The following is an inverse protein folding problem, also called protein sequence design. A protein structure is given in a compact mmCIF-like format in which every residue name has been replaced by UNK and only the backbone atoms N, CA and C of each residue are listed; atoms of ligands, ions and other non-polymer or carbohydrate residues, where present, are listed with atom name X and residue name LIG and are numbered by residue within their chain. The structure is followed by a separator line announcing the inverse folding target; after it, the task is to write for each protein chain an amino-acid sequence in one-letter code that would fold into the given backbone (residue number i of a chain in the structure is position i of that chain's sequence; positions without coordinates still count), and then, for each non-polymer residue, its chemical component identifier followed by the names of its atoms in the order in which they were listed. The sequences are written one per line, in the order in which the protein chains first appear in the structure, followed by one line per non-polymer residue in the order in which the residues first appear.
data_IF_171491332395
#
_entry.id   IF_171491332395
#
_cell.length_a   1.000
_cell.length_b   1.000
_cell.length_c   1.000
_cell.angle_alpha   90.00
_cell.angle_beta   90.00
_cell.angle_gamma   90.00
#
_symmetry.space_group_name_H-M   'P 1'
#
loop_
_entity.id
_entity.type
_entity.pdbx_description
1 polymer ?
#
# COMPACT_ATOMS: atom_id res chain seq x y z
N UNK A 1 11.37 1.59 15.42
CA UNK A 1 11.77 1.69 13.65
C UNK A 1 11.30 0.40 13.35
N UNK A 2 11.70 -0.52 12.75
CA UNK A 2 11.56 -1.33 11.61
C UNK A 2 10.19 -2.04 11.46
N UNK A 3 10.37 -3.02 12.92
CA UNK A 3 9.24 -3.82 13.39
C UNK A 3 7.78 -2.40 13.19
N UNK A 4 7.68 -1.48 13.60
CA UNK A 4 6.64 -0.17 13.86
C UNK A 4 6.41 0.33 12.34
N UNK A 5 6.99 -0.06 11.50
CA UNK A 5 6.90 0.59 10.20
C UNK A 5 6.09 -0.36 9.28
N UNK A 6 6.80 -1.81 9.57
CA UNK A 6 5.98 -2.98 9.21
C UNK A 6 4.43 -3.40 9.96
N UNK A 7 4.03 -2.90 10.89
CA UNK A 7 3.01 -2.77 11.30
C UNK A 7 2.04 -1.91 10.93
N UNK A 8 2.41 -0.58 10.84
CA UNK A 8 1.73 0.48 10.19
C UNK A 8 1.16 0.36 8.36
N UNK A 9 2.25 -0.04 8.06
CA UNK A 9 2.06 -0.55 6.44
C UNK A 9 0.74 -1.43 5.96
N UNK A 10 0.58 -2.32 7.31
CA UNK A 10 -0.49 -2.98 6.94
C UNK A 10 -2.23 -2.34 6.52
N UNK A 11 -2.17 -1.42 7.27
CA UNK A 11 -3.98 -0.42 7.37
C UNK A 11 -3.66 -0.18 5.77
N UNK A 12 -2.42 0.98 5.56
CA UNK A 12 -2.47 1.48 4.28
C UNK A 12 -2.85 0.93 3.06
N UNK A 13 -1.66 -0.28 3.18
CA UNK A 13 -1.90 -1.70 2.05
C UNK A 13 -3.27 -1.81 2.05
N UNK A 14 -4.25 -2.15 3.32
CA UNK A 14 -5.42 -2.84 2.71
C UNK A 14 -6.58 -2.03 2.12
N UNK A 15 -5.91 -0.32 2.70
CA UNK A 15 -6.88 1.09 1.59
C UNK A 15 -6.90 0.91 0.66
N UNK A 16 -5.25 0.73 0.42
CA UNK A 16 -4.97 0.77 -1.08
C UNK A 16 -5.49 -0.34 -2.26
N UNK A 17 -5.72 -1.40 -1.45
CA UNK A 17 -6.57 -2.67 -2.10
C UNK A 17 -7.73 -2.42 -2.51
N UNK A 18 -8.53 -2.15 -1.46
CA UNK A 18 -9.83 -1.88 -1.86
C UNK A 18 -10.13 -1.03 -2.33
N UNK A 19 -9.40 0.62 -2.09
CA UNK A 19 -9.82 1.94 -3.13
C UNK A 19 -9.31 1.39 -4.53
N UNK A 20 -8.05 0.63 -4.66
CA UNK A 20 -7.73 0.96 -6.14
C UNK A 20 -7.86 -0.80 -6.87
N UNK A 21 -8.79 -1.92 -6.19
CA UNK A 21 -9.13 -2.74 -6.89
C UNK A 21 -10.77 -3.04 -6.65
N UNK A 22 -11.27 -3.01 -5.44
CA UNK A 22 -12.51 -3.61 -5.08
C UNK A 22 -13.62 -2.35 -5.52
N UNK A 23 -13.28 -0.92 -5.24
CA UNK A 23 -14.27 0.02 -5.77
C UNK A 23 -14.23 0.23 -7.49
N UNK A 24 -13.41 0.31 -7.80
CA UNK A 24 -12.89 0.29 -9.36
C UNK A 24 -13.84 -0.90 -9.97
N UNK A 25 -13.35 -1.98 -9.84
CA UNK A 25 -14.08 -2.95 -9.75
C UNK A 25 -15.57 -3.03 -10.04
N UNK A 26 -16.42 -2.14 -9.05
CA UNK A 26 -17.90 -2.16 -8.24
C UNK A 26 -18.63 -1.12 -9.37
N UNK A 27 -17.73 -0.03 -9.53
CA UNK A 27 -18.17 1.17 -10.19
C UNK A 27 -18.15 1.24 -11.32
N UNK A 28 -17.27 0.48 -12.56
CA UNK A 28 -17.05 0.39 -13.70
C UNK A 28 -16.40 -1.03 -13.99
N UNK A 29 -16.88 -2.58 -13.90
CA UNK A 29 -16.60 -3.65 -14.61
C UNK A 29 -16.60 -3.58 -15.82
N UNK A 30 -16.95 -3.27 -16.57
CA UNK A 30 -16.98 -3.49 -18.16
C UNK A 30 -15.49 -2.63 -18.45
N UNK A 31 -14.49 -2.34 -17.83
CA UNK A 31 -13.02 -1.70 -18.25
C UNK A 31 -12.25 -2.95 -18.00
N UNK A 32 -12.52 -3.62 -17.20
CA UNK A 32 -12.36 -5.14 -16.02
C UNK A 32 -12.49 -6.53 -16.56
N UNK A 33 -13.09 -6.74 -18.14
CA UNK A 33 -12.61 -8.14 -18.63
C UNK A 33 -11.10 -8.13 -19.27
N UNK A 34 -10.36 -7.33 -19.59
CA UNK A 34 -9.13 -7.18 -20.26
C UNK A 34 -8.01 -7.71 -18.61
N UNK A 35 -8.50 -8.00 -17.74
CA UNK A 35 -7.73 -7.50 -16.64
C UNK A 35 -7.35 -8.56 -15.77
N UNK A 36 -6.51 -9.01 -15.28
CA UNK A 36 -6.01 -10.27 -14.78
C UNK A 36 -7.10 -10.62 -13.63
N UNK A 37 -7.10 -11.84 -12.93
CA UNK A 37 -7.81 -12.03 -11.86
C UNK A 37 -8.14 -11.18 -11.19
N UNK A 38 -9.22 -11.28 -9.90
CA UNK A 38 -9.29 -10.59 -9.15
C UNK A 38 -8.39 -10.43 -7.50
N UNK A 39 -7.77 -11.66 -7.74
CA UNK A 39 -6.38 -12.17 -7.00
C UNK A 39 -5.04 -11.53 -7.07
N UNK A 40 -5.11 -11.76 -8.26
CA UNK A 40 -3.67 -11.32 -8.81
C UNK A 40 -3.28 -9.66 -8.54
N UNK A 41 -4.93 -9.03 -9.57
CA UNK A 41 -4.55 -7.62 -9.13
C UNK A 41 -4.24 -7.15 -7.70
N UNK A 42 -5.22 -7.39 -7.07
CA UNK A 42 -5.45 -7.59 -5.18
C UNK A 42 -3.89 -7.73 -4.66
N UNK A 43 -3.01 -8.88 -4.59
CA UNK A 43 -1.83 -9.29 -4.48
C UNK A 43 -0.69 -8.17 -5.02
N UNK A 44 -1.06 -7.65 -6.11
CA UNK A 44 -0.27 -6.39 -7.37
C UNK A 44 0.02 -5.54 -6.27
N UNK A 45 -1.27 -4.45 -5.75
CA UNK A 45 -1.74 -3.62 -5.00
C UNK A 45 -1.47 -4.00 -3.66
N UNK A 46 -1.59 -5.44 -2.94
CA UNK A 46 -1.25 -5.30 -1.43
C UNK A 46 0.81 -5.13 -1.45
N UNK A 47 0.97 -6.19 -2.22
CA UNK A 47 3.01 -5.62 -1.96
C UNK A 47 2.98 -4.56 -2.50
N UNK A 48 2.86 -3.94 -3.72
CA UNK A 48 3.14 -2.28 -4.32
C UNK A 48 2.78 -1.74 -2.75
N UNK A 49 1.44 -1.12 -2.54
CA UNK A 49 1.15 -0.24 -1.62
C UNK A 49 1.61 -0.85 -0.32
N UNK A 50 2.33 -1.57 0.10
CA UNK A 50 2.94 -2.39 1.15
C UNK A 50 4.27 -1.44 1.43
N UNK A 51 5.00 -1.87 -0.07
CA UNK A 51 6.37 -1.81 -0.26
C UNK A 51 6.39 0.21 -0.16
N UNK A 52 5.66 0.89 -0.55
CA UNK A 52 5.59 2.55 -0.86
C UNK A 52 5.42 2.69 0.71
N UNK A 53 4.20 2.36 1.32
CA UNK A 53 4.35 3.19 2.68
C UNK A 53 4.99 2.74 3.55
N UNK A 54 6.02 1.42 3.51
CA UNK A 54 6.97 1.14 4.30
C UNK A 54 8.10 1.86 3.72
N UNK A 55 8.61 1.95 2.90
CA UNK A 55 9.79 2.75 2.78
C UNK A 55 9.50 4.33 2.80
N UNK A 56 8.32 5.02 2.72
CA UNK A 56 7.58 6.41 3.17
C UNK A 56 7.84 6.50 4.47
N UNK A 57 7.45 5.51 5.70
CA UNK A 57 7.53 5.66 7.03
C UNK A 57 8.56 5.31 7.40
N UNK A 58 9.76 4.43 7.20
CA UNK A 58 11.27 4.02 7.15
C UNK A 58 12.00 5.57 6.85
N UNK A 59 11.66 6.19 5.70
CA UNK A 59 12.44 7.61 5.63
C UNK A 59 11.84 8.70 6.05
N UNK A 60 10.40 8.87 7.14
CA UNK A 60 10.08 9.39 7.59
C UNK A 60 10.47 9.75 9.25
N UNK A 61 10.88 8.54 9.71
CA UNK A 61 11.45 7.84 10.89
C UNK A 61 13.09 8.32 10.65
N UNK A 62 13.64 8.14 9.77
CA UNK A 62 15.42 8.53 9.48
C UNK A 62 15.47 9.61 9.69
N UNK A 63 14.72 10.84 8.74
CA UNK A 63 14.69 12.39 8.96
C UNK A 63 14.33 12.65 10.50
N UNK A 64 13.24 12.19 11.14
CA UNK A 64 13.21 12.34 12.25
C UNK A 64 14.37 12.35 13.66
N UNK A 65 15.22 10.84 12.86
CA UNK A 65 16.29 10.93 14.26
C UNK A 65 17.33 11.90 13.70
N UNK A 66 17.51 11.73 12.40
CA UNK A 66 18.54 13.09 12.41
C UNK A 66 18.60 14.43 12.49
N UNK A 67 16.84 14.83 12.68
CA UNK A 67 16.89 15.96 13.13
C UNK A 67 16.78 16.14 14.90
N UNK A 68 16.44 14.83 15.45
CA UNK A 68 16.39 14.92 17.08
C UNK A 68 17.84 14.23 17.51
N UNK A 69 18.92 14.46 16.90
CA UNK A 69 20.38 13.77 17.02
C UNK A 69 20.90 15.09 16.52
N UNK A 70 20.69 16.07 16.13
CA UNK A 70 21.43 17.96 16.29
C UNK A 70 20.69 18.84 17.54
#
# INVERSE_FOLDING_TARGET
MIKQSLKFAIWPSLGVMVGGVIIPRFTRPQLYETYPTIFVQAIIYLVVGYIACFLTYLFCEWIKLKVRNK
#
